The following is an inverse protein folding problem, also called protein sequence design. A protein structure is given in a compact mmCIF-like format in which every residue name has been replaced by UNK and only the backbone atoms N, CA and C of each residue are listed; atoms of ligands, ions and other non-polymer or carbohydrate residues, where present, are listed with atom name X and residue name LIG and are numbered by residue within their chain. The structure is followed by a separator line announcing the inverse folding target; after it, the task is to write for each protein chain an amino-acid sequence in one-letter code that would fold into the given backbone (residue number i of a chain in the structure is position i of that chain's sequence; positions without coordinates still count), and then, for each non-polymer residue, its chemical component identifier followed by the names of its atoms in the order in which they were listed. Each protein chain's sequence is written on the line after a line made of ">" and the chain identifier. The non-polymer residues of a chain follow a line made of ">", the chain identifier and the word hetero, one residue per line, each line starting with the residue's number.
data_IF_694140953162
#
_entry.id   IF_694140953162
#
_cell.length_a   1.000
_cell.length_b   1.000
_cell.length_c   1.000
_cell.angle_alpha   90.00
_cell.angle_beta   90.00
_cell.angle_gamma   90.00
#
_symmetry.space_group_name_H-M   'P 1'
#
loop_
_entity.id
_entity.type
_entity.pdbx_description
1 polymer ?
#
# COMPACT_ATOMS: atom_id res chain seq x y z
N UNK A 1 8.71 -0.03 -7.83
CA UNK A 1 8.05 1.78 -7.85
C UNK A 1 6.83 1.62 -7.55
N UNK A 2 6.49 2.90 -6.81
CA UNK A 2 4.97 3.13 -5.87
C UNK A 2 4.35 4.48 -6.90
N UNK A 3 3.17 4.44 -7.35
CA UNK A 3 2.33 5.08 -8.24
C UNK A 3 1.18 5.97 -7.56
N UNK A 4 0.81 7.07 -7.01
CA UNK A 4 -0.64 7.34 -6.72
C UNK A 4 -1.40 7.80 -7.54
N UNK A 5 -2.72 7.04 -7.65
CA UNK A 5 -3.18 7.14 -8.74
C UNK A 5 -5.00 7.56 -8.35
N UNK A 6 -5.18 8.69 -9.38
CA UNK A 6 -6.92 8.48 -9.09
C UNK A 6 -7.81 7.25 -9.51
N UNK A 7 -9.12 7.53 -9.25
CA UNK A 7 -9.91 6.22 -9.51
C UNK A 7 -9.97 6.14 -11.02
N UNK A 8 -10.29 7.25 -12.03
CA UNK A 8 -10.18 6.57 -13.39
C UNK A 8 -8.42 6.21 -13.55
N UNK A 9 -7.87 6.90 -13.01
CA UNK A 9 -6.07 6.41 -13.45
C UNK A 9 -5.98 4.85 -13.07
N UNK A 10 -6.54 4.30 -12.21
CA UNK A 10 -6.95 3.14 -11.51
C UNK A 10 -7.45 2.06 -12.57
N UNK A 11 -8.44 2.45 -12.59
CA UNK A 11 -9.54 1.16 -13.32
C UNK A 11 -8.93 1.74 -14.97
N UNK A 12 -8.73 2.18 -15.46
CA UNK A 12 -8.06 2.13 -16.83
C UNK A 12 -6.72 1.72 -17.16
N UNK A 13 -5.77 1.59 -16.03
CA UNK A 13 -4.38 0.90 -15.99
C UNK A 13 -5.35 -0.65 -15.56
N UNK A 14 -6.14 -1.11 -14.53
CA UNK A 14 -6.33 -1.88 -14.15
C UNK A 14 -6.62 -2.92 -15.68
N UNK A 15 -8.17 -2.37 -16.69
CA UNK A 15 -8.34 -2.89 -17.67
C UNK A 15 -6.97 -3.08 -18.76
N UNK A 16 -6.40 -2.52 -18.52
CA UNK A 16 -4.64 -2.76 -19.81
C UNK A 16 -4.33 -3.73 -18.99
N UNK A 17 -4.09 -3.58 -18.12
CA UNK A 17 -3.05 -4.59 -17.56
C UNK A 17 -3.78 -6.18 -17.46
N UNK A 18 -4.78 -6.00 -17.50
CA UNK A 18 -6.12 -7.56 -17.51
C UNK A 18 -5.18 -7.87 -19.17
N UNK A 19 -5.69 -6.61 -19.97
CA UNK A 19 -5.23 -7.75 -21.41
C UNK A 19 -4.18 -7.77 -22.13
N UNK A 20 -3.28 -7.31 -21.34
CA UNK A 20 -1.73 -7.62 -21.64
C UNK A 20 -1.02 -8.95 -20.72
N UNK A 21 -1.23 -9.29 -19.10
CA UNK A 21 -1.50 -10.10 -18.26
C UNK A 21 -2.30 -11.06 -18.26
N UNK A 22 -1.97 -12.32 -19.25
CA UNK A 22 -2.76 -13.83 -19.17
C UNK A 22 -3.30 -14.53 -17.73
N UNK A 23 -4.76 -13.73 -18.11
CA UNK A 23 -5.10 -13.51 -16.38
C UNK A 23 -5.63 -14.71 -15.56
N UNK A 24 -4.75 -15.51 -15.36
CA UNK A 24 -5.33 -16.46 -14.27
C UNK A 24 -4.09 -16.31 -13.21
N UNK A 25 -3.04 -15.40 -12.86
CA UNK A 25 -2.10 -15.30 -12.06
C UNK A 25 -2.45 -13.80 -11.09
N UNK A 26 -3.55 -14.02 -10.32
CA UNK A 26 -3.62 -13.07 -9.11
C UNK A 26 -4.14 -13.77 -8.23
N UNK A 27 -3.67 -12.78 -7.25
CA UNK A 27 -3.87 -12.90 -5.85
C UNK A 27 -4.35 -11.44 -5.30
N UNK A 28 -5.92 -12.02 -4.07
CA UNK A 28 -6.57 -10.75 -3.44
C UNK A 28 -5.47 -10.84 -1.87
N UNK A 29 -5.22 -10.43 -1.21
CA UNK A 29 -5.01 -10.41 0.27
C UNK A 29 -5.15 -8.60 0.71
N UNK A 30 -5.23 -9.02 2.27
CA UNK A 30 -5.80 -8.20 3.12
C UNK A 30 -3.74 -7.46 4.21
N UNK A 31 -3.12 -6.56 3.40
CA UNK A 31 -1.95 -6.21 4.10
C UNK A 31 -1.78 -5.09 5.33
N UNK A 32 -1.06 -5.82 6.27
CA UNK A 32 -0.93 -4.88 7.46
C UNK A 32 0.14 -4.06 7.36
N UNK A 33 0.85 -2.66 7.48
CA UNK A 33 2.28 -2.04 7.67
C UNK A 33 1.81 -1.83 9.16
N UNK A 34 3.06 -2.35 10.05
CA UNK A 34 3.28 -1.12 11.45
C UNK A 34 4.43 -0.49 11.07
N UNK A 35 4.25 0.83 11.81
CA UNK A 35 5.16 1.64 11.68
C UNK A 35 5.59 2.03 13.36
N UNK A 36 6.57 1.95 13.55
CA UNK A 36 7.52 1.73 15.21
C UNK A 36 8.02 2.79 15.38
N UNK A 37 7.60 3.78 16.85
CA UNK A 37 8.21 4.72 17.10
C UNK A 37 9.35 4.21 18.29
N UNK A 38 10.25 5.12 18.65
CA UNK A 38 11.08 4.96 19.58
C UNK A 38 11.05 6.06 20.96
N UNK A 39 10.98 5.53 22.39
CA UNK A 39 10.69 6.60 23.20
C UNK A 39 11.47 5.58 24.14
N UNK A 40 11.88 6.53 24.94
CA UNK A 40 13.54 5.68 26.19
C UNK A 40 12.39 5.98 26.98
N UNK A 41 12.64 4.41 27.86
CA UNK A 41 12.05 4.24 28.89
C UNK A 41 12.77 4.87 30.70
N UNK A 42 12.43 5.49 31.20
CA UNK A 42 13.14 6.14 32.16
C UNK A 42 13.21 4.85 33.08
N UNK A 43 12.15 4.12 33.72
CA UNK A 43 12.28 3.10 34.15
C UNK A 43 13.66 1.80 34.10
N UNK A 44 13.12 1.31 32.78
CA UNK A 44 14.16 0.29 31.92
C UNK A 44 15.56 1.00 31.71
N UNK A 45 15.37 1.73 31.71
CA UNK A 45 17.09 2.92 31.01
C UNK A 45 17.22 2.64 29.13
N UNK A 46 16.28 1.88 28.80
CA UNK A 46 16.38 1.62 27.55
C UNK A 46 15.44 2.69 26.89
N UNK A 47 15.69 2.41 25.37
CA UNK A 47 15.16 2.76 24.26
C UNK A 47 14.35 1.16 23.60
N UNK A 48 13.08 1.37 23.83
CA UNK A 48 11.37 0.69 23.75
C UNK A 48 11.39 0.84 22.48
N UNK A 49 10.81 0.05 21.20
CA UNK A 49 10.17 0.67 20.67
C UNK A 49 8.17 0.23 20.65
N UNK A 50 8.06 1.14 20.16
CA UNK A 50 6.09 0.81 20.05
C UNK A 50 5.29 1.17 19.22
N UNK A 51 4.22 0.22 18.84
CA UNK A 51 3.86 0.76 17.16
C UNK A 51 3.25 2.23 17.45
N UNK A 52 3.51 2.98 16.47
CA UNK A 52 2.85 4.23 16.14
C UNK A 52 1.77 4.68 15.01
N UNK A 53 1.61 3.88 14.37
CA UNK A 53 1.02 3.99 13.14
C UNK A 53 0.55 2.31 12.63
N UNK A 54 -1.27 1.78 12.40
CA UNK A 54 -0.81 0.87 11.70
C UNK A 54 -1.90 1.24 10.46
N UNK A 55 -1.47 0.93 8.86
CA UNK A 55 -1.99 0.49 8.08
C UNK A 55 -2.46 -0.25 7.67
N UNK A 56 -4.19 -0.87 7.25
CA UNK A 56 -4.48 -2.20 6.13
C UNK A 56 -4.57 -1.30 5.27
N UNK A 57 -4.61 -2.38 4.26
CA UNK A 57 -5.09 -1.89 2.75
C UNK A 57 -5.58 -3.67 2.47
N UNK A 58 -6.21 -3.56 1.26
CA UNK A 58 -6.64 -4.28 0.16
C UNK A 58 -5.43 -4.51 -0.56
N UNK A 59 -4.97 -5.33 -1.40
CA UNK A 59 -4.00 -5.62 -2.13
C UNK A 59 -4.71 -6.78 -3.46
N UNK A 60 -4.77 -5.77 -4.39
CA UNK A 60 -4.78 -6.87 -5.50
C UNK A 60 -3.13 -7.24 -6.16
N UNK A 61 -2.62 -8.15 -6.03
CA UNK A 61 -1.66 -8.46 -6.53
C UNK A 61 -1.42 -9.29 -8.41
N UNK A 62 -1.22 -8.89 -9.02
CA UNK A 62 -0.99 -9.38 -10.40
C UNK A 62 0.24 -9.77 -10.94
N UNK A 63 0.61 -11.23 -11.44
CA UNK A 63 2.14 -11.87 -11.57
C UNK A 63 1.99 -11.79 -13.37
N UNK A 64 2.70 -11.33 -14.30
CA UNK A 64 3.32 -12.41 -15.18
C UNK A 64 3.55 -13.59 -15.28
N UNK A 65 3.47 -14.30 -16.76
CA UNK A 65 3.58 -15.87 -16.68
C UNK A 65 4.77 -16.19 -15.93
N UNK A 66 5.73 -15.34 -16.08
CA UNK A 66 7.77 -16.20 -15.41
C UNK A 66 7.75 -15.09 -13.82
N UNK A 67 6.57 -14.53 -13.10
CA UNK A 67 7.06 -13.75 -12.54
C UNK A 67 7.92 -12.57 -12.27
N UNK A 68 8.22 -12.56 -13.63
CA UNK A 68 9.29 -11.75 -14.11
C UNK A 68 8.20 -9.77 -13.87
N UNK A 69 7.37 -9.71 -14.09
CA UNK A 69 6.63 -8.40 -13.54
C UNK A 69 5.94 -8.67 -12.30
N UNK A 70 5.87 -7.94 -11.50
CA UNK A 70 4.59 -7.99 -10.28
C UNK A 70 3.77 -6.51 -10.25
N UNK A 71 2.53 -6.60 -10.55
CA UNK A 71 2.06 -5.32 -9.94
C UNK A 71 1.12 -5.66 -9.16
N UNK A 72 0.90 -4.56 -7.82
CA UNK A 72 0.46 -4.35 -7.13
C UNK A 72 -0.94 -2.99 -7.10
N UNK A 73 -1.95 -3.16 -6.77
CA UNK A 73 -3.12 -2.44 -6.44
C UNK A 73 -3.55 -2.32 -5.20
N UNK A 74 -3.34 -1.05 -4.39
CA UNK A 74 -3.59 -1.36 -2.82
C UNK A 74 -4.76 -0.06 -2.81
N UNK A 75 -5.64 -0.74 -2.22
CA UNK A 75 -7.14 0.44 -1.88
C UNK A 75 -7.33 -0.01 -0.58
N UNK A 76 -8.54 0.83 -0.34
CA UNK A 76 -9.17 0.71 1.17
C UNK A 76 -8.20 1.44 2.35
N UNK A 77 -7.84 1.83 2.29
CA UNK A 77 -6.37 2.17 3.03
C UNK A 77 -7.06 2.69 4.45
N UNK A 78 -6.73 1.84 5.71
CA UNK A 78 -7.74 2.12 7.21
C UNK A 78 -6.44 2.85 7.48
N UNK A 79 -6.19 3.60 8.51
CA UNK A 79 -4.93 4.38 9.41
C UNK A 79 -5.37 4.21 10.69
N UNK A 80 -4.34 3.60 11.34
CA UNK A 80 -4.90 3.17 13.30
C UNK A 80 -3.14 4.67 13.70
N UNK A 81 -3.54 5.59 14.58
CA UNK A 81 -2.65 6.54 14.70
C UNK A 81 -2.68 6.46 16.62
N UNK A 82 -1.93 6.64 17.19
CA UNK A 82 -1.79 7.09 18.23
C UNK A 82 -2.02 8.92 18.46
N UNK A 83 -2.67 8.94 19.04
CA UNK A 83 -3.67 10.09 18.51
C UNK A 83 -2.44 11.48 19.56
N UNK A 84 -2.58 12.57 18.31
CA UNK A 84 -2.11 13.55 18.72
C UNK A 84 -2.96 13.99 20.59
N UNK A 85 -2.22 13.58 21.30
CA UNK A 85 -2.02 14.22 22.87
C UNK A 85 -2.98 13.47 23.80
N UNK A 86 -3.72 11.77 23.90
CA UNK A 86 -4.06 11.63 24.79
C UNK A 86 -3.50 9.89 24.30
N UNK A 87 -3.73 9.73 26.09
CA UNK A 87 -3.27 8.46 26.60
C UNK A 87 -3.30 7.06 25.42
N UNK A 88 -2.38 6.03 25.84
CA UNK A 88 -2.11 4.51 24.84
C UNK A 88 -3.77 4.42 25.28
N UNK A 89 -4.66 4.21 24.11
CA UNK A 89 -6.25 3.70 23.86
C UNK A 89 -6.02 2.64 23.56
N UNK A 90 -4.80 1.63 23.20
CA UNK A 90 -4.74 0.64 22.31
C UNK A 90 -4.80 -0.41 23.39
N UNK A 91 -4.36 -0.26 24.61
CA UNK A 91 -4.46 -0.96 25.84
C UNK A 91 -4.47 -2.71 25.47
N UNK A 92 -3.49 -2.55 24.53
CA UNK A 92 -3.13 -4.48 23.97
C UNK A 92 -4.35 -4.67 22.91
N UNK A 93 -5.37 -3.99 22.76
CA UNK A 93 -6.45 -4.14 21.77
C UNK A 93 -6.26 -3.50 20.40
N UNK A 94 -5.95 -4.10 19.57
CA UNK A 94 -6.23 -3.23 18.40
C UNK A 94 -7.62 -2.96 17.67
N UNK A 95 -8.56 -3.28 18.73
CA UNK A 95 -10.06 -3.16 17.95
C UNK A 95 -10.97 -2.25 18.20
N UNK A 96 -10.90 -1.04 19.31
CA UNK A 96 -11.70 0.00 19.75
C UNK A 96 -11.59 1.03 19.89
N UNK A 97 -10.54 1.54 19.71
CA UNK A 97 -10.01 3.62 19.39
C UNK A 97 -9.65 4.07 18.89
N UNK A 98 -8.23 3.66 18.64
CA UNK A 98 -7.75 4.49 17.70
C UNK A 98 -8.56 5.06 16.48
N UNK A 99 -7.96 6.42 16.20
CA UNK A 99 -8.92 7.34 15.38
C UNK A 99 -8.87 6.68 13.74
N UNK A 100 -9.85 5.78 13.21
CA UNK A 100 -9.79 5.34 11.96
C UNK A 100 -10.10 6.16 11.16
N UNK A 101 -9.07 7.09 10.11
CA UNK A 101 -8.95 7.33 9.07
C UNK A 101 -9.58 6.72 7.38
N UNK A 102 -10.56 6.23 7.11
CA UNK A 102 -10.36 6.04 5.92
C UNK A 102 -10.29 6.74 4.90
N UNK A 103 -9.12 6.99 3.70
CA UNK A 103 -8.82 7.47 2.87
C UNK A 103 -9.39 7.14 1.64
N UNK A 104 -11.24 7.15 1.63
CA UNK A 104 -11.99 6.46 0.31
C UNK A 104 -10.75 7.81 -1.01
N UNK A 105 -10.92 6.96 -2.21
CA UNK A 105 -9.84 7.31 -3.34
C UNK A 105 -8.80 7.45 -3.64
N UNK A 106 -7.86 7.18 -2.29
CA UNK A 106 -6.44 6.54 -3.04
C UNK A 106 -5.87 5.29 -3.35
N UNK A 107 -5.57 5.41 -4.57
CA UNK A 107 -5.00 4.13 -4.82
C UNK A 107 -3.35 4.39 -4.91
N UNK A 108 -2.93 3.25 -4.66
CA UNK A 108 -1.29 2.99 -4.92
C UNK A 108 -1.43 1.77 -5.87
N UNK A 109 -0.29 2.40 -6.82
CA UNK A 109 0.22 1.04 -8.12
C UNK A 109 1.75 0.84 -7.63
N UNK A 110 1.66 -0.22 -7.18
CA UNK A 110 3.59 -0.87 -6.65
C UNK A 110 3.79 -1.83 -8.01
N UNK A 111 4.79 -1.65 -8.94
CA UNK A 111 5.44 -2.29 -9.62
C UNK A 111 7.41 -2.43 -9.60
N UNK A 112 6.98 -4.00 -9.22
CA UNK A 112 8.11 -4.86 -9.22
C UNK A 112 8.94 -5.70 -10.48
N UNK A 113 10.31 -5.45 -10.83
CA UNK A 113 10.59 -6.29 -11.82
C UNK A 113 11.86 -6.63 -11.55
N UNK A 114 12.08 -7.94 -12.13
CA UNK A 114 13.64 -8.11 -12.10
C UNK A 114 14.72 -7.33 -13.44
N UNK A 115 14.43 -7.14 -14.12
CA UNK A 115 15.04 -6.42 -15.33
C UNK A 115 14.30 -4.90 -15.56
N UNK A 116 14.37 -4.41 -16.59
CA UNK A 116 14.11 -2.85 -17.15
C UNK A 116 12.07 -3.31 -17.12
N UNK A 117 11.51 -2.03 -17.16
CA UNK A 117 9.64 -1.65 -17.17
C UNK A 117 9.92 -2.15 -18.02
N UNK A 118 8.57 -3.13 -18.70
CA UNK A 118 8.12 -3.70 -19.99
C UNK A 118 7.60 -2.65 -20.41
N UNK A 119 7.63 -2.53 -22.27
CA UNK A 119 7.15 -1.18 -22.78
C UNK A 119 5.81 -1.25 -22.35
N UNK A 120 5.25 -2.04 -22.73
CA UNK A 120 3.71 -2.18 -22.58
C UNK A 120 3.56 -2.02 -20.95
N UNK A 121 3.92 -2.01 -20.30
CA UNK A 121 3.86 -0.89 -18.72
C UNK A 121 4.24 0.24 -19.06
N UNK A 122 5.12 0.70 -19.56
CA UNK A 122 5.43 2.14 -19.65
C UNK A 122 4.48 3.01 -20.29
N UNK A 123 4.09 2.55 -21.47
CA UNK A 123 3.22 3.04 -22.28
C UNK A 123 1.73 3.36 -21.82
N UNK A 124 1.48 2.13 -20.89
CA UNK A 124 -0.40 2.07 -20.22
C UNK A 124 0.14 3.41 -19.21
N UNK A 125 1.28 3.69 -18.85
CA UNK A 125 1.43 4.36 -17.52
C UNK A 125 1.04 5.98 -18.20
N UNK A 126 2.06 5.84 -19.46
CA UNK A 126 1.90 7.40 -20.39
C UNK A 126 0.53 7.63 -20.61
N UNK A 127 -0.29 6.68 -21.41
CA UNK A 127 -1.59 6.40 -21.58
C UNK A 127 -2.62 7.19 -20.51
N UNK A 128 -2.32 7.05 -19.59
CA UNK A 128 -3.19 7.24 -18.18
C UNK A 128 -2.09 8.25 -17.87
N UNK A 129 -1.67 9.27 -18.58
CA UNK A 129 -1.02 10.75 -17.82
C UNK A 129 -0.42 10.20 -16.23
N UNK A 130 0.26 8.96 -16.11
CA UNK A 130 0.95 8.53 -14.81
C UNK A 130 2.44 9.34 -15.25
N UNK A 131 2.83 10.17 -13.90
CA UNK A 131 4.46 10.12 -14.61
C UNK A 131 4.69 10.01 -13.17
N UNK A 132 6.23 9.42 -13.34
CA UNK A 132 7.14 9.08 -11.97
C UNK A 132 6.91 10.60 -10.80
N UNK A 133 6.51 10.71 -9.95
CA UNK A 133 6.96 11.74 -8.83
C UNK A 133 8.85 11.34 -8.66
N UNK A 134 9.59 12.30 -9.34
CA UNK A 134 10.77 12.50 -8.91
C UNK A 134 10.74 12.67 -7.83
#
# INVERSE_FOLDING_TARGET
>A
MEYVLNETQYRTLMASIYMDLEYDNYKKSRVFKLMFGKKYNQFSKRVERYPRVVISMERLQMSGRNDDVIVTFDTNFKYWSEGTGAADMTRGRFNDGSAVRSLSGEYIMGVRTEGDVPRWLTQGLEDAGIFRKI
#
